data_IF_855292132209
#
_entry.id   IF_855292132209
#
_cell.length_a   1.000
_cell.length_b   1.000
_cell.length_c   1.000
_cell.angle_alpha   90.00
_cell.angle_beta   90.00
_cell.angle_gamma   90.00
#
_symmetry.space_group_name_H-M   'P 1'
#
loop_
_entity.id
_entity.type
_entity.pdbx_description
1 polymer ?
#
# COMPACT_ATOMS: atom_id res chain seq x y z
N UNK A 1 -22.93 20.63 8.68
CA UNK A 1 -22.04 20.35 7.59
C UNK A 1 -20.80 21.58 8.57
N UNK A 2 -19.89 20.78 8.76
CA UNK A 2 -18.53 21.19 8.95
C UNK A 2 -17.79 21.27 7.89
N UNK A 3 -17.19 22.51 7.71
CA UNK A 3 -16.36 23.20 7.04
C UNK A 3 -15.13 22.38 6.74
N UNK A 4 -14.61 21.64 5.86
CA UNK A 4 -13.62 21.14 5.60
C UNK A 4 -12.44 22.35 4.99
N UNK A 5 -13.05 23.50 4.71
CA UNK A 5 -12.02 24.66 3.81
C UNK A 5 -10.94 25.07 4.80
N UNK A 6 -9.66 24.72 4.27
CA UNK A 6 -8.43 25.50 4.44
C UNK A 6 -7.50 24.35 5.31
N UNK A 7 -7.64 22.87 5.60
CA UNK A 7 -7.29 21.64 5.43
C UNK A 7 -5.70 21.44 4.41
N UNK A 8 -5.09 22.07 4.24
CA UNK A 8 -4.00 21.63 3.20
C UNK A 8 -2.90 20.82 3.71
N UNK A 9 -2.50 20.13 2.96
CA UNK A 9 -1.33 19.21 3.05
C UNK A 9 -0.52 19.01 1.64
N UNK A 10 0.91 19.16 2.00
CA UNK A 10 2.23 19.22 1.27
C UNK A 10 2.57 17.82 0.97
N UNK A 11 2.78 17.51 -0.49
CA UNK A 11 2.79 15.84 -0.94
C UNK A 11 4.46 16.53 -1.36
N UNK A 12 5.44 15.72 -0.78
CA UNK A 12 6.70 16.06 -1.26
C UNK A 12 7.41 15.06 -1.97
N UNK A 13 7.77 15.25 -3.23
CA UNK A 13 9.33 14.54 -3.53
C UNK A 13 10.54 15.19 -3.07
N UNK A 14 11.01 14.74 -2.23
CA UNK A 14 12.47 15.25 -1.97
C UNK A 14 13.41 15.30 -3.23
N UNK A 15 13.78 14.04 -3.15
CA UNK A 15 14.52 13.76 -4.20
C UNK A 15 14.56 14.22 -5.74
N UNK A 16 13.40 14.66 -6.05
CA UNK A 16 12.94 15.05 -7.33
C UNK A 16 12.78 16.78 -7.08
N UNK A 17 12.95 17.13 -5.82
CA UNK A 17 12.70 18.75 -5.60
C UNK A 17 11.50 18.96 -5.79
N UNK A 18 10.51 18.49 -5.84
CA UNK A 18 8.70 18.80 -6.13
C UNK A 18 8.22 18.51 -5.06
N UNK A 19 7.20 19.50 -5.17
CA UNK A 19 6.57 19.36 -3.88
C UNK A 19 4.69 19.91 -4.21
N UNK A 20 4.21 19.28 -4.05
CA UNK A 20 2.59 19.89 -4.50
C UNK A 20 1.54 20.11 -3.55
N UNK A 21 0.50 21.10 -3.45
CA UNK A 21 -0.41 21.05 -2.24
C UNK A 21 -1.76 20.35 -2.86
N UNK A 22 -1.93 19.46 -1.59
CA UNK A 22 -3.95 19.01 -1.58
C UNK A 22 -4.33 20.13 -0.69
N UNK A 23 -5.82 20.19 -1.25
CA UNK A 23 -7.04 20.71 -0.05
C UNK A 23 -7.66 19.52 0.00
N UNK A 24 -8.17 19.20 1.52
CA UNK A 24 -8.59 18.02 1.76
C UNK A 24 -10.20 18.78 1.89
N UNK A 25 -11.26 18.00 1.74
CA UNK A 25 -12.44 18.09 1.55
C UNK A 25 -13.77 17.73 1.99
N UNK A 26 -14.97 17.66 2.20
CA UNK A 26 -15.74 16.96 3.12
C UNK A 26 -16.57 16.07 2.95
N UNK A 27 -16.29 15.45 1.14
CA UNK A 27 -16.73 14.03 0.84
C UNK A 27 -16.66 13.18 2.04
N UNK A 28 -15.59 12.72 2.26
CA UNK A 28 -15.00 11.69 3.23
C UNK A 28 -14.94 12.24 4.41
N UNK A 29 -15.47 12.90 5.72
CA UNK A 29 -14.84 13.70 6.39
C UNK A 29 -13.89 12.80 7.40
N UNK A 30 -14.67 11.41 7.61
CA UNK A 30 -13.66 10.55 8.47
C UNK A 30 -12.15 10.63 7.67
N UNK A 31 -12.24 9.52 6.50
CA UNK A 31 -11.08 9.50 6.02
C UNK A 31 -9.99 10.67 5.60
N UNK A 32 -10.79 12.28 5.78
CA UNK A 32 -10.19 12.89 5.68
C UNK A 32 -9.42 13.81 7.44
N UNK A 33 -10.19 13.33 8.17
CA UNK A 33 -9.66 13.06 9.96
C UNK A 33 -8.61 12.36 10.05
N UNK A 34 -9.01 11.05 9.55
CA UNK A 34 -7.90 9.95 10.07
C UNK A 34 -6.54 10.58 9.17
N UNK A 35 -6.36 10.63 7.88
CA UNK A 35 -5.45 11.34 7.34
C UNK A 35 -4.51 12.18 7.78
N UNK A 36 -5.31 13.59 8.11
CA UNK A 36 -4.79 15.21 8.84
C UNK A 36 -3.98 14.59 10.41
N UNK A 37 -4.93 13.47 10.96
CA UNK A 37 -4.25 13.21 12.46
C UNK A 37 -3.21 12.62 12.05
N UNK A 38 -2.81 11.72 11.10
CA UNK A 38 -1.44 10.88 11.03
C UNK A 38 -0.11 11.51 10.28
N UNK A 39 -0.58 12.84 9.95
CA UNK A 39 0.37 13.99 9.36
C UNK A 39 1.18 13.94 10.33
N UNK A 40 2.88 14.11 10.30
CA UNK A 40 3.60 13.69 8.94
C UNK A 40 3.96 12.32 8.85
N UNK A 41 4.21 12.03 8.13
CA UNK A 41 4.59 10.67 7.91
C UNK A 41 5.25 10.50 6.36
N UNK A 42 6.39 9.58 6.15
CA UNK A 42 7.39 9.18 4.18
C UNK A 42 6.39 7.73 3.73
N UNK A 43 6.81 7.21 3.13
CA UNK A 43 6.52 6.05 2.33
C UNK A 43 7.28 6.01 1.10
N UNK A 44 8.01 4.93 0.65
CA UNK A 44 8.05 4.72 -0.59
C UNK A 44 6.72 4.81 -1.85
N UNK A 45 7.18 6.10 -2.66
CA UNK A 45 6.35 5.85 -3.47
C UNK A 45 6.06 5.16 -4.57
N UNK A 46 4.95 5.04 -5.24
CA UNK A 46 4.38 3.71 -6.32
C UNK A 46 3.52 4.74 -7.44
N UNK A 47 4.03 3.52 -8.23
CA UNK A 47 2.72 4.01 -9.77
C UNK A 47 2.37 3.14 -9.96
N UNK A 48 1.18 2.94 -10.20
CA UNK A 48 0.07 2.36 -10.96
C UNK A 48 0.61 1.46 -12.52
N UNK A 49 0.76 0.31 -11.94
CA UNK A 49 1.47 -0.76 -13.13
C UNK A 49 0.34 -1.49 -14.44
N UNK A 50 -1.24 -0.91 -13.80
CA UNK A 50 -2.37 -1.33 -14.39
C UNK A 50 -3.32 -0.47 -14.80
N UNK A 51 -3.33 0.76 -13.26
CA UNK A 51 -4.80 1.56 -13.61
C UNK A 51 -4.29 2.61 -14.39
N UNK A 52 -3.01 3.06 -15.32
CA UNK A 52 -2.88 4.16 -15.91
C UNK A 52 -1.92 5.00 -14.84
N UNK A 53 -2.43 6.42 -15.48
CA UNK A 53 -1.45 7.65 -14.74
C UNK A 53 -2.27 8.10 -13.26
N UNK A 54 -1.67 7.13 -12.47
CA UNK A 54 -1.90 7.14 -10.53
C UNK A 54 -0.96 6.85 -9.83
N UNK A 55 -0.12 7.76 -9.21
CA UNK A 55 0.44 7.64 -8.37
C UNK A 55 -0.57 6.65 -6.85
N UNK A 56 0.56 6.45 -6.02
CA UNK A 56 -0.33 5.80 -4.79
C UNK A 56 1.45 5.06 -4.47
N UNK A 57 0.52 5.52 -2.92
CA UNK A 57 1.43 5.20 -1.67
C UNK A 57 1.14 4.27 -0.39
N UNK A 58 1.68 3.45 0.53
CA UNK A 58 0.89 2.87 1.61
C UNK A 58 1.44 4.13 2.28
N UNK A 59 -0.17 4.26 2.96
CA UNK A 59 0.08 5.09 4.36
C UNK A 59 0.17 4.11 5.76
N UNK A 60 0.74 4.52 6.67
CA UNK A 60 0.87 4.11 8.04
C UNK A 60 -0.17 4.86 8.97
N UNK A 61 -1.40 4.04 8.41
CA UNK A 61 -2.82 4.18 8.78
C UNK A 61 -3.59 2.91 8.99
N UNK A 62 -3.83 2.16 10.04
CA UNK A 62 -4.09 0.92 9.94
C UNK A 62 -5.73 0.86 9.55
N UNK A 63 -6.65 1.98 10.19
CA UNK A 63 -7.42 2.31 10.27
C UNK A 63 -8.44 2.90 9.00
N UNK A 64 -7.63 3.03 8.06
CA UNK A 64 -7.97 2.86 6.48
C UNK A 64 -8.36 1.56 6.19
N UNK A 65 -7.71 0.23 6.68
CA UNK A 65 -8.59 -0.86 6.21
C UNK A 65 -9.87 -1.26 6.38
N UNK A 66 -10.55 -0.38 7.09
CA UNK A 66 -11.91 -0.76 7.19
C UNK A 66 -12.21 0.61 7.76
N UNK A 67 -11.97 1.72 7.66
CA UNK A 67 -12.93 3.25 7.85
C UNK A 67 -13.84 3.11 6.29
N UNK A 68 -14.82 3.37 6.75
CA UNK A 68 -15.56 3.41 5.75
C UNK A 68 -16.09 4.69 4.82
N UNK A 69 -15.82 4.69 3.35
CA UNK A 69 -16.00 6.04 2.71
C UNK A 69 -17.63 6.04 2.41
N UNK A 70 -17.55 7.48 2.65
CA UNK A 70 -18.87 8.04 2.99
C UNK A 70 -19.82 8.51 1.67
N UNK A 71 -18.78 8.90 0.65
CA UNK A 71 -19.09 9.06 -0.76
C UNK A 71 -17.66 8.36 -1.54
N UNK A 72 -18.05 7.81 -2.76
CA UNK A 72 -17.42 7.36 -3.62
C UNK A 72 -17.67 8.17 -4.89
N UNK A 73 -16.68 8.25 -5.96
CA UNK A 73 -16.96 8.63 -7.02
C UNK A 73 -16.97 6.97 -7.78
N UNK A 74 -17.94 6.85 -8.44
CA UNK A 74 -18.37 5.89 -9.14
C UNK A 74 -17.41 4.74 -10.52
N UNK A 75 -16.92 5.29 -10.90
CA UNK A 75 -16.18 5.49 -11.80
C UNK A 75 -14.83 6.27 -11.10
N UNK A 76 -13.54 6.35 -11.40
CA UNK A 76 -12.56 7.05 -11.23
C UNK A 76 -11.80 7.69 -12.01
N UNK A 77 -11.93 6.66 -13.43
CA UNK A 77 -11.51 7.70 -14.71
C UNK A 77 -12.06 9.18 -14.63
N UNK A 78 -13.66 9.28 -14.63
CA UNK A 78 -14.58 10.42 -14.40
C UNK A 78 -13.43 11.23 -13.71
N UNK A 79 -12.61 10.95 -12.28
CA UNK A 79 -12.11 12.03 -11.35
C UNK A 79 -11.33 12.52 -12.15
N UNK A 80 -11.31 14.50 -11.40
CA UNK A 80 -10.06 15.54 -12.14
C UNK A 80 -8.86 14.73 -11.80
N UNK A 81 -7.82 15.24 -12.85
CA UNK A 81 -6.88 14.93 -12.52
C UNK A 81 -6.31 16.09 -11.30
N UNK A 82 -5.49 15.30 -10.76
CA UNK A 82 -5.00 15.95 -8.76
C UNK A 82 -6.03 15.45 -8.01
N UNK A 83 -7.34 14.79 -8.43
CA UNK A 83 -8.26 14.41 -7.31
C UNK A 83 -6.83 13.28 -6.07
N UNK A 84 -6.98 13.44 -4.81
CA UNK A 84 -6.43 12.08 -3.97
C UNK A 84 -7.46 11.53 -3.45
N UNK A 85 -7.24 10.51 -3.09
CA UNK A 85 -8.13 9.29 -2.81
C UNK A 85 -6.99 8.57 -1.69
N UNK A 86 -8.16 7.94 -0.84
CA UNK A 86 -8.24 7.16 0.50
C UNK A 86 -8.86 5.98 0.32
N UNK A 87 -7.92 4.32 0.05
CA UNK A 87 -8.83 3.50 -0.20
C UNK A 87 -8.88 2.03 1.15
N UNK A 88 -9.24 0.99 0.84
CA UNK A 88 -8.93 -0.02 2.48
C UNK A 88 -7.93 -0.54 2.02
N UNK A 89 -7.18 -0.30 1.06
CA UNK A 89 -5.99 -0.98 0.62
C UNK A 89 -4.87 -0.22 0.91
N UNK A 90 -5.18 0.10 2.36
CA UNK A 90 -3.90 1.39 2.93
C UNK A 90 -3.09 2.68 1.75
N UNK A 91 -4.13 2.66 1.24
CA UNK A 91 -3.21 3.78 0.05
C UNK A 91 -3.80 5.28 0.16
N UNK A 92 -2.80 6.62 0.19
CA UNK A 92 -3.27 7.54 -0.56
C UNK A 92 -2.65 7.31 -2.15
N UNK A 93 -4.11 7.79 -2.64
CA UNK A 93 -3.74 7.74 -4.25
C UNK A 93 -3.67 8.96 -4.85
N UNK A 94 -3.21 9.22 -6.23
CA UNK A 94 -3.26 11.15 -6.62
C UNK A 94 -3.77 10.59 -8.43
N UNK A 95 -4.61 10.64 -9.04
CA UNK A 95 -5.03 10.78 -10.40
C UNK A 95 -4.07 11.62 -10.90
N UNK A 96 -2.67 11.53 -12.10
CA UNK A 96 -2.36 12.39 -12.67
C UNK A 96 -2.49 12.53 -14.01
N UNK A 97 -3.20 11.60 -14.44
CA UNK A 97 -3.90 11.54 -16.01
C UNK A 97 -5.13 10.22 -16.26
N UNK A 98 -5.02 10.06 -17.41
CA UNK A 98 -5.53 8.82 -18.00
C UNK A 98 -5.38 7.96 -17.00
N UNK A 99 -6.70 7.14 -16.66
CA UNK A 99 -6.97 5.89 -16.11
C UNK A 99 -7.97 4.90 -16.95
N UNK A 100 -7.30 3.72 -16.90
CA UNK A 100 -8.34 2.47 -16.95
C UNK A 100 -9.10 1.75 -16.45
N UNK A 101 -8.86 1.63 -14.83
CA UNK A 101 -9.58 1.23 -14.23
C UNK A 101 -10.76 1.92 -13.44
N UNK A 102 -11.83 1.61 -13.81
CA UNK A 102 -13.12 1.58 -14.19
C UNK A 102 -13.94 1.75 -12.03
N UNK A 103 -12.80 0.96 -11.72
CA UNK A 103 -13.28 0.61 -10.06
C UNK A 103 -13.52 2.25 -9.24
N UNK A 104 -14.38 2.31 -8.31
CA UNK A 104 -14.95 3.27 -6.98
C UNK A 104 -14.15 3.74 -6.67
N UNK A 105 -13.94 5.01 -6.02
CA UNK A 105 -12.65 5.37 -5.30
C UNK A 105 -13.13 6.67 -4.29
N UNK A 106 -12.59 6.64 -3.18
CA UNK A 106 -13.26 7.58 -2.31
C UNK A 106 -12.26 8.70 -2.28
N UNK A 107 -12.66 9.90 -2.73
CA UNK A 107 -11.94 10.92 -2.50
C UNK A 107 -12.04 11.87 -1.39
N UNK A 108 -11.15 12.09 -1.05
CA UNK A 108 -10.92 13.23 0.40
C UNK A 108 -10.07 14.25 -0.39
N UNK A 109 -9.38 14.92 -1.25
CA UNK A 109 -8.92 16.10 -2.02
C UNK A 109 -8.54 16.03 -3.15
N UNK A 110 -8.31 17.27 -3.42
CA UNK A 110 -7.93 17.73 -4.70
C UNK A 110 -6.60 18.90 -4.42
N UNK A 111 -5.40 18.15 -5.59
CA UNK A 111 -4.36 19.52 -5.54
C UNK A 111 -4.61 20.65 -6.21
N UNK A 112 -4.02 21.16 -5.81
CA UNK A 112 -4.02 22.85 -6.72
C UNK A 112 -4.34 22.97 -7.80
N UNK A 113 -4.84 24.01 -8.30
CA UNK A 113 -4.54 23.65 -9.74
C UNK A 113 -3.05 24.06 -10.37
N UNK A 114 -2.46 25.17 -9.94
CA UNK A 114 -1.41 25.91 -10.17
C UNK A 114 -0.31 24.55 -9.58
N UNK A 115 -0.27 23.45 -9.04
CA UNK A 115 0.55 22.43 -8.60
C UNK A 115 0.01 21.07 -9.87
N UNK A 116 -0.87 21.05 -10.74
CA UNK A 116 -1.16 20.09 -11.37
C UNK A 116 0.24 19.75 -12.44
N UNK A 117 0.86 21.27 -12.94
CA UNK A 117 1.78 19.99 -13.93
C UNK A 117 3.33 20.12 -13.33
N UNK A 118 3.74 20.37 -11.84
CA UNK A 118 4.63 19.36 -10.84
C UNK A 118 3.92 18.21 -10.69
N UNK A 119 2.76 17.82 -10.45
CA UNK A 119 2.36 16.65 -10.08
C UNK A 119 2.40 15.34 -11.47
N UNK A 120 2.21 16.10 -12.69
CA UNK A 120 2.08 15.31 -13.99
C UNK A 120 4.19 14.80 -14.37
N UNK A 121 5.23 15.98 -13.74
CA UNK A 121 6.25 15.44 -13.35
C UNK A 121 6.60 14.73 -12.37
N UNK A 122 6.27 14.75 -11.17
CA UNK A 122 6.49 13.91 -10.82
C UNK A 122 5.91 12.18 -10.88
N UNK A 123 5.04 12.24 -11.54
CA UNK A 123 4.35 11.45 -12.23
C UNK A 123 5.01 10.61 -12.92
N UNK A 124 5.88 11.03 -14.00
CA UNK A 124 6.27 10.55 -14.86
C UNK A 124 7.73 10.28 -14.30
N UNK A 125 8.13 10.81 -13.47
CA UNK A 125 9.63 10.48 -12.96
C UNK A 125 9.42 9.00 -12.14
N UNK A 126 8.52 9.02 -11.25
CA UNK A 126 8.15 7.77 -10.60
C UNK A 126 7.49 6.53 -11.25
N UNK A 127 7.38 7.11 -12.43
CA UNK A 127 7.39 5.76 -13.74
C UNK A 127 8.47 5.21 -13.71
N UNK A 128 9.28 6.13 -14.29
CA UNK A 128 10.39 5.55 -14.66
C UNK A 128 11.50 4.80 -13.55
N UNK A 129 11.43 5.30 -12.33
CA UNK A 129 12.02 4.71 -11.43
C UNK A 129 11.41 3.37 -10.86
N UNK A 130 9.48 3.07 -11.28
CA UNK A 130 9.07 1.76 -10.88
C UNK A 130 9.51 1.03 -11.78
N UNK A 131 9.51 1.27 -13.25
CA UNK A 131 9.31 0.92 -14.53
C UNK A 131 10.68 0.12 -14.83
N UNK A 132 11.53 1.46 -14.89
CA UNK A 132 13.04 1.06 -15.20
C UNK A 132 13.99 0.88 -14.26
N UNK A 133 14.33 2.39 -13.74
CA UNK A 133 15.64 2.64 -12.87
C UNK A 133 15.72 1.99 -11.57
N UNK A 134 14.28 1.19 -11.12
CA UNK A 134 14.54 1.16 -9.60
C UNK A 134 14.95 1.70 -8.80
N UNK A 135 14.94 3.35 -9.07
CA UNK A 135 15.41 3.93 -7.71
C UNK A 135 14.38 4.79 -6.81
N UNK A 136 15.13 4.29 -5.83
CA UNK A 136 13.70 4.33 -4.71
C UNK A 136 13.68 6.14 -4.92
N UNK A 137 11.84 6.10 -4.75
CA UNK A 137 11.39 7.38 -4.66
C UNK A 137 10.74 7.95 -3.20
N UNK A 138 10.93 8.39 -2.14
CA UNK A 138 10.20 8.60 -1.24
C UNK A 138 9.35 9.55 -1.51
N UNK A 139 8.11 9.77 -0.62
CA UNK A 139 6.97 10.66 -0.78
C UNK A 139 7.12 11.19 0.81
N UNK A 140 6.68 12.30 1.16
CA UNK A 140 6.92 12.95 2.40
C UNK A 140 5.47 13.40 1.95
N UNK A 141 4.50 13.09 3.43
CA UNK A 141 3.04 13.79 3.26
C UNK A 141 3.30 14.46 4.72
N UNK A 142 2.83 15.74 4.86
CA UNK A 142 2.77 16.54 6.02
C UNK A 142 1.66 18.13 6.00
N UNK A 143 1.47 18.15 6.98
CA UNK A 143 0.09 19.73 7.12
C UNK A 143 0.97 20.87 6.53
N UNK A 144 0.76 21.78 5.18
CA UNK A 144 1.05 22.61 4.83
C UNK A 144 1.99 24.03 5.53
N UNK A 145 3.41 23.69 5.33
CA UNK A 145 3.98 24.81 5.87
C UNK A 145 4.40 24.31 7.23
N UNK A 146 4.48 22.87 7.81
CA UNK A 146 4.83 22.70 8.95
C UNK A 146 6.16 21.98 8.56
N UNK A 147 7.09 21.44 9.58
CA UNK A 147 8.11 20.99 9.25
C UNK A 147 8.05 19.12 9.28
N UNK A 148 8.84 18.78 8.08
CA UNK A 148 8.63 17.47 7.71
C UNK A 148 8.61 16.41 8.77
N UNK A 149 8.27 15.08 8.42
CA UNK A 149 8.82 13.70 9.57
C UNK A 149 8.10 12.50 8.98
N UNK A 150 8.54 11.75 10.38
CA UNK A 150 7.83 10.22 10.01
C UNK A 150 8.21 9.50 10.82
N UNK A 151 6.67 8.91 11.17
CA UNK A 151 6.56 8.23 12.50
C UNK A 151 5.14 6.56 11.25
N UNK A 152 5.39 5.81 12.17
CA UNK A 152 4.93 4.45 12.06
C UNK A 152 3.72 4.29 13.08
N UNK A 153 2.71 3.82 13.39
CA UNK A 153 1.99 3.66 14.52
C UNK A 153 2.35 2.04 14.85
N UNK A 154 2.54 2.06 16.66
CA UNK A 154 2.98 0.98 17.16
C UNK A 154 1.76 0.54 17.61
N UNK A 155 0.94 -0.74 16.92
CA UNK A 155 -0.31 -1.04 17.71
C UNK A 155 0.39 -1.74 19.44
N UNK A 156 -1.11 -2.14 19.72
CA UNK A 156 -0.56 -2.56 21.52
C UNK A 156 -1.60 -3.46 21.73
N UNK A 157 -1.50 -5.04 22.57
CA UNK A 157 -2.29 -5.61 23.26
C UNK A 157 -1.99 -6.04 24.38
N UNK A 158 -3.61 -6.45 24.74
CA UNK A 158 -3.60 -6.89 26.56
C UNK A 158 -2.75 -8.25 26.57
N UNK A 159 -3.01 -9.14 25.70
CA UNK A 159 -2.09 -10.16 25.85
C UNK A 159 -0.56 -10.30 25.40
N UNK A 160 0.59 -10.57 26.10
CA UNK A 160 1.81 -10.41 26.45
C UNK A 160 2.14 -10.73 25.22
N UNK A 161 1.82 -12.18 24.99
CA UNK A 161 2.76 -12.48 23.54
C UNK A 161 2.25 -11.88 21.97
N UNK A 162 0.81 -11.36 21.92
CA UNK A 162 0.85 -10.73 21.12
C UNK A 162 1.12 -9.52 21.13
N UNK A 163 1.43 -8.73 22.21
CA UNK A 163 2.24 -7.20 22.36
C UNK A 163 3.79 -7.53 21.61
N UNK A 164 4.24 -8.58 22.39
CA UNK A 164 5.36 -8.93 21.97
C UNK A 164 5.72 -8.98 20.34
N UNK A 165 4.81 -9.87 19.93
CA UNK A 165 4.86 -9.99 18.32
C UNK A 165 4.74 -8.78 18.01
N UNK A 166 3.96 -7.89 18.18
CA UNK A 166 3.19 -6.64 17.66
C UNK A 166 4.23 -5.40 17.82
N UNK A 167 5.16 -5.92 18.60
CA UNK A 167 6.31 -4.65 19.21
C UNK A 167 7.53 -5.48 17.86
N UNK A 168 7.81 -6.88 17.86
CA UNK A 168 9.23 -7.54 16.84
C UNK A 168 8.23 -7.30 15.57
N UNK A 169 7.22 -7.20 15.06
CA UNK A 169 6.72 -6.74 13.43
C UNK A 169 6.96 -4.95 13.19
N UNK A 170 6.38 -4.27 14.41
CA UNK A 170 6.49 -3.03 14.31
C UNK A 170 8.11 -2.63 13.98
N UNK A 171 9.13 -3.53 14.99
CA UNK A 171 10.41 -3.06 14.36
C UNK A 171 11.16 -3.37 12.68
N UNK A 172 10.31 -4.59 12.75
CA UNK A 172 11.12 -4.99 11.08
C UNK A 172 9.85 -4.35 10.17
N UNK A 173 8.65 -3.66 10.69
CA UNK A 173 8.32 -2.59 9.65
C UNK A 173 9.02 -1.26 9.66
N UNK A 174 9.10 -0.89 10.71
CA UNK A 174 10.26 0.92 10.74
C UNK A 174 11.03 0.67 10.04
N UNK A 175 12.45 -0.38 10.41
CA UNK A 175 13.80 -0.53 9.59
C UNK A 175 13.07 -0.81 7.67
N UNK A 176 12.31 -1.32 7.84
CA UNK A 176 12.17 -1.78 6.33
C UNK A 176 11.13 -0.49 5.80
N UNK A 177 10.65 0.41 6.02
CA UNK A 177 9.57 1.18 5.42
C UNK A 177 10.15 2.35 4.38
N UNK A 178 11.62 3.00 4.55
CA UNK A 178 11.84 3.57 3.42
C UNK A 178 13.12 3.29 3.03
N UNK A 179 13.81 1.39 3.45
CA UNK A 179 14.24 0.93 2.65
C UNK A 179 14.12 -0.62 2.53
N UNK A 180 14.86 -0.91 1.14
CA UNK A 180 14.25 -1.72 0.58
C UNK A 180 14.35 -3.33 1.94
N UNK A 181 13.92 -4.26 2.33
CA UNK A 181 13.71 -5.45 2.64
C UNK A 181 14.79 -6.28 2.36
N UNK A 182 15.76 -6.49 2.96
CA UNK A 182 17.01 -7.61 2.71
C UNK A 182 16.08 -8.71 1.78
N UNK A 183 15.71 -9.29 2.62
CA UNK A 183 14.95 -10.88 1.71
C UNK A 183 14.24 -10.60 0.54
N UNK A 184 14.15 -9.13 0.71
CA UNK A 184 13.14 -8.80 -1.29
C UNK A 184 14.32 -8.48 -1.91
N UNK A 185 15.52 -7.03 -1.40
CA UNK A 185 16.50 -7.15 -2.03
C UNK A 185 17.71 -8.58 -2.81
N UNK A 186 17.44 -9.11 -2.31
CA UNK A 186 18.66 -10.46 -2.27
C UNK A 186 18.17 -11.36 -3.06
N UNK A 187 16.57 -11.70 -3.32
CA UNK A 187 15.61 -12.06 -3.97
C UNK A 187 15.34 -11.83 -5.12
N UNK A 188 15.56 -10.76 -5.47
CA UNK A 188 15.84 -10.07 -6.89
C UNK A 188 16.62 -9.99 -7.76
N UNK A 189 17.66 -10.01 -6.62
CA UNK A 189 19.13 -10.34 -7.48
C UNK A 189 19.72 -11.65 -7.86
N UNK A 190 18.52 -12.70 -7.27
CA UNK A 190 18.96 -13.64 -7.87
C UNK A 190 19.68 -14.81 -6.72
N UNK A 191 19.37 -14.56 -5.42
CA UNK A 191 20.11 -14.79 -4.50
C UNK A 191 18.59 -15.40 -3.23
N UNK A 192 18.54 -16.50 -3.80
CA UNK A 192 17.11 -17.34 -2.85
C UNK A 192 17.81 -18.32 -2.05
N UNK A 193 17.77 -18.43 -0.76
CA UNK A 193 18.95 -19.61 0.41
C UNK A 193 18.15 -21.00 -0.69
N UNK A 194 16.34 -21.04 -0.55
CA UNK A 194 15.83 -22.38 -1.14
C UNK A 194 16.18 -22.87 -2.21
N UNK A 195 16.82 -21.96 -2.96
CA UNK A 195 17.06 -22.13 -4.38
C UNK A 195 15.13 -22.36 -5.04
N UNK A 196 14.59 -21.72 -4.57
CA UNK A 196 13.25 -21.72 -5.70
C UNK A 196 12.95 -21.17 -6.86
N UNK A 197 12.84 -22.00 -7.83
CA UNK A 197 12.68 -21.54 -9.10
C UNK A 197 13.13 -23.00 -9.99
N UNK A 198 12.18 -22.98 -10.92
CA UNK A 198 12.36 -24.09 -11.81
C UNK A 198 13.78 -23.68 -12.94
N UNK A 199 14.39 -24.83 -13.39
CA UNK A 199 15.35 -24.65 -14.64
C UNK A 199 16.55 -23.04 -14.13
N UNK A 200 16.90 -23.53 -13.10
CA UNK A 200 17.56 -22.36 -12.48
C UNK A 200 17.41 -21.02 -12.64
N UNK A 201 16.35 -20.41 -12.67
CA UNK A 201 15.47 -19.53 -13.52
C UNK A 201 14.49 -18.66 -11.99
N UNK A 202 14.78 -17.30 -11.55
CA UNK A 202 14.32 -16.74 -10.12
C UNK A 202 12.79 -16.12 -10.76
N UNK A 203 12.76 -15.79 -12.40
CA UNK A 203 11.43 -15.04 -12.73
C UNK A 203 10.11 -15.49 -12.08
N UNK A 204 10.36 -17.33 -12.19
CA UNK A 204 8.78 -17.93 -11.82
C UNK A 204 8.69 -17.44 -9.83
N UNK A 205 9.85 -17.17 -9.35
CA UNK A 205 9.43 -17.09 -7.64
C UNK A 205 9.35 -15.87 -7.54
N UNK A 206 9.79 -14.98 -8.47
CA UNK A 206 9.34 -13.62 -8.53
C UNK A 206 7.81 -13.08 -8.60
N UNK A 207 7.42 -13.91 -9.54
CA UNK A 207 6.28 -13.47 -10.14
C UNK A 207 4.95 -14.44 -8.82
N UNK A 208 5.55 -15.40 -8.61
CA UNK A 208 4.55 -15.55 -7.24
C UNK A 208 5.01 -15.32 -6.16
N UNK A 209 5.82 -14.46 -6.09
CA UNK A 209 6.01 -13.82 -4.38
C UNK A 209 5.51 -12.19 -4.63
N UNK A 210 5.43 -12.14 -6.17
CA UNK A 210 4.49 -10.14 -6.38
C UNK A 210 3.20 -10.49 -6.10
N UNK A 211 2.90 -12.08 -6.74
CA UNK A 211 1.49 -12.25 -6.83
C UNK A 211 0.64 -12.99 -5.49
N UNK A 212 1.49 -13.30 -4.51
CA UNK A 212 1.16 -13.83 -3.06
C UNK A 212 0.78 -13.01 -2.10
N UNK A 213 2.16 -12.27 -2.43
CA UNK A 213 2.13 -10.83 -0.66
C UNK A 213 1.04 -10.07 -0.79
N UNK A 214 0.83 -9.81 -2.14
CA UNK A 214 -0.57 -8.33 -2.21
C UNK A 214 -1.76 -9.19 -2.13
N UNK A 215 -2.47 -9.93 -2.20
CA UNK A 215 -3.55 -10.64 -1.75
C UNK A 215 -3.81 -11.01 -0.22
N UNK A 216 -2.23 -11.41 0.01
CA UNK A 216 -2.13 -12.09 1.81
C UNK A 216 -2.58 -10.59 2.61
N UNK A 217 -1.65 -9.45 2.40
CA UNK A 217 -2.13 -8.38 3.07
C UNK A 217 -3.58 -7.19 2.74
N UNK A 218 -3.83 -7.04 1.34
CA UNK A 218 -5.04 -6.52 1.08
C UNK A 218 -6.31 -7.50 1.34
N UNK A 219 -6.58 -8.89 0.92
CA UNK A 219 -7.06 -9.40 0.69
C UNK A 219 -7.57 -10.49 1.79
N UNK A 220 -6.35 -11.27 2.78
CA UNK A 220 -6.86 -11.95 3.58
C UNK A 220 -6.89 -11.32 4.65
N UNK A 221 -5.57 -10.57 5.04
CA UNK A 221 -5.01 -9.92 6.69
C UNK A 221 -6.51 -9.10 6.44
N UNK A 222 -6.68 -7.91 5.30
CA UNK A 222 -7.34 -7.20 5.49
C UNK A 222 -9.03 -7.48 5.31
N UNK A 223 -9.31 -8.44 4.25
CA UNK A 223 -10.56 -9.39 4.86
C UNK A 223 -10.65 -9.89 6.65
N UNK A 224 -9.65 -10.05 7.01
CA UNK A 224 -10.56 -10.60 8.77
C UNK A 224 -10.62 -9.50 9.40
N UNK A 225 -9.38 -8.13 9.06
CA UNK A 225 -9.74 -6.70 9.88
C UNK A 225 -11.37 -6.85 9.78
N UNK A 226 -11.88 -6.70 8.07
CA UNK A 226 -12.96 -5.63 8.16
C UNK A 226 -14.24 -6.80 8.80
N UNK A 227 -14.04 -8.36 9.23
CA UNK A 227 -14.73 -9.01 9.70
C UNK A 227 -14.65 -9.02 10.90
N UNK A 228 -13.34 -8.94 11.36
CA UNK A 228 -13.74 -8.52 13.02
C UNK A 228 -14.45 -6.67 13.59
N UNK A 229 -13.94 -6.00 12.96
CA UNK A 229 -15.25 -4.75 12.50
C UNK A 229 -16.02 -4.65 12.83
N UNK A 230 -16.46 -5.78 11.73
CA UNK A 230 -17.79 -6.14 11.85
C UNK A 230 -18.80 -7.36 12.46
N UNK A 231 -18.29 -7.34 13.85
CA UNK A 231 -18.46 -8.29 14.80
C UNK A 231 -18.80 -9.87 14.28
N UNK A 232 -17.95 -10.14 13.40
CA UNK A 232 -18.03 -11.57 13.19
C UNK A 232 -17.89 -12.54 14.33
N UNK A 233 -18.24 -13.79 14.47
CA UNK A 233 -17.85 -14.40 16.08
C UNK A 233 -16.43 -14.74 15.94
N UNK A 234 -15.78 -14.54 17.22
CA UNK A 234 -14.02 -15.08 17.38
C UNK A 234 -13.93 -16.21 16.96
N UNK A 235 -14.81 -17.42 16.93
CA UNK A 235 -14.41 -18.77 16.22
C UNK A 235 -14.42 -19.15 15.04
N UNK A 236 -15.18 -18.06 14.48
CA UNK A 236 -15.45 -17.85 13.20
C UNK A 236 -13.85 -17.30 12.23
N UNK A 237 -13.57 -16.24 13.32
CA UNK A 237 -11.79 -15.10 12.65
C UNK A 237 -11.15 -16.39 12.89
N UNK A 238 -11.02 -17.19 14.28
CA UNK A 238 -10.17 -18.04 14.53
C UNK A 238 -9.65 -19.02 12.76
N UNK A 239 -11.36 -19.86 12.93
CA UNK A 239 -10.98 -20.63 11.85
C UNK A 239 -11.00 -19.99 10.47
N UNK A 240 -11.67 -18.51 10.22
CA UNK A 240 -11.14 -18.00 8.76
C UNK A 240 -9.39 -17.85 8.67
N UNK A 241 -8.95 -17.44 10.02
CA UNK A 241 -7.04 -16.87 9.99
C UNK A 241 -6.52 -18.46 9.35
N UNK A 242 -6.84 -18.92 9.77
CA UNK A 242 -6.39 -20.82 9.81
C UNK A 242 -6.38 -20.81 7.80
N UNK A 243 -7.26 -20.69 7.94
CA UNK A 243 -7.59 -21.18 6.22
C UNK A 243 -6.91 -20.10 5.57
N UNK A 244 -6.93 -18.56 5.52
CA UNK A 244 -6.21 -17.64 4.78
C UNK A 244 -5.22 -17.58 4.90
N UNK A 245 -4.62 -18.01 5.89
CA UNK A 245 -3.12 -16.92 5.92
C UNK A 245 -2.07 -18.15 6.08
N UNK A 246 -2.08 -19.03 6.79
CA UNK A 246 -1.29 -20.19 6.87
C UNK A 246 -0.35 -20.40 5.78
N UNK A 247 -1.61 -20.86 4.47
CA UNK A 247 -0.38 -21.47 3.37
C UNK A 247 0.32 -20.39 2.22
N UNK A 248 -0.48 -19.33 2.29
CA UNK A 248 -0.32 -18.59 1.36
C UNK A 248 1.46 -17.76 1.97
N UNK A 249 1.53 -17.74 3.43
CA UNK A 249 2.42 -17.25 4.25
C UNK A 249 3.89 -18.44 4.49
N UNK A 250 3.22 -19.68 4.14
CA UNK A 250 4.14 -20.75 4.27
C UNK A 250 5.36 -20.71 3.00
N UNK A 251 4.53 -20.85 1.88
CA UNK A 251 4.89 -20.74 0.70
C UNK A 251 5.98 -19.28 0.62
N UNK A 252 5.50 -18.56 0.82
CA UNK A 252 6.41 -17.40 0.80
C UNK A 252 7.81 -17.39 1.56
N UNK A 253 7.45 -17.78 2.78
CA UNK A 253 8.35 -18.34 3.47
C UNK A 253 9.70 -19.20 2.93
N UNK A 254 9.00 -20.18 1.78
CA UNK A 254 9.78 -21.02 1.14
C UNK A 254 10.43 -20.08 -0.03
N UNK A 255 9.50 -19.27 -0.57
CA UNK A 255 10.45 -18.80 -1.68
C UNK A 255 11.43 -17.17 -0.97
N UNK A 256 11.63 -17.39 0.09
CA UNK A 256 12.86 -16.51 1.24
C UNK A 256 11.90 -15.27 1.97
N UNK A 257 10.81 -15.18 2.24
CA UNK A 257 10.28 -14.18 3.21
C UNK A 257 10.12 -15.02 4.29
N UNK A 258 11.33 -15.34 5.06
CA UNK A 258 11.66 -15.97 6.37
C UNK A 258 10.40 -15.51 7.55
N UNK A 259 11.04 -13.80 7.91
CA UNK A 259 10.41 -13.03 8.46
C UNK A 259 8.54 -13.22 8.28
N UNK A 260 7.91 -12.90 7.45
CA UNK A 260 6.73 -12.90 7.22
C UNK A 260 6.50 -14.49 7.82
N UNK A 261 6.75 -15.54 7.53
CA UNK A 261 6.56 -16.74 7.19
C UNK A 261 6.29 -17.04 9.38
N UNK A 262 7.49 -16.27 10.15
CA UNK A 262 8.27 -16.52 11.21
C UNK A 262 6.72 -15.20 11.80
N UNK A 263 6.32 -14.17 11.68
CA UNK A 263 5.27 -13.66 12.16
C UNK A 263 4.28 -14.51 12.30
N UNK A 264 4.28 -14.81 10.92
CA UNK A 264 2.86 -15.47 10.50
C UNK A 264 2.57 -16.77 11.48
N UNK A 265 3.43 -17.51 11.85
CA UNK A 265 3.48 -19.08 12.67
C UNK A 265 3.32 -18.27 14.30
N UNK A 266 3.70 -17.30 14.48
CA UNK A 266 3.34 -17.07 15.89
C UNK A 266 2.12 -16.05 16.67
N UNK A 267 1.79 -15.59 15.13
CA UNK A 267 -0.03 -15.11 15.38
C UNK A 267 -0.39 -16.26 15.38
N UNK A 268 -0.61 -17.00 14.94
CA UNK A 268 -1.21 -18.86 14.48
C UNK A 268 -0.98 -19.26 15.65
N UNK A 269 0.39 -19.09 16.47
CA UNK A 269 0.45 -19.98 18.13
C UNK A 269 -0.44 -19.21 18.91
N UNK A 270 -0.38 -18.10 18.85
CA UNK A 270 -1.45 -17.10 19.62
C UNK A 270 -3.03 -17.08 20.02
N UNK A 271 -3.21 -17.50 18.52
CA UNK A 271 -4.69 -16.95 17.88
C UNK A 271 -5.89 -17.36 18.90
N UNK A 272 -5.44 -18.20 19.63
CA UNK A 272 -6.97 -19.33 20.05
C UNK A 272 -7.21 -18.45 21.62
N UNK A 273 -6.11 -17.34 21.71
CA UNK A 273 -6.27 -16.68 23.09
C UNK A 273 -6.42 -15.23 23.12
N UNK A 274 -6.37 -14.63 21.91
CA UNK A 274 -6.72 -13.26 21.72
C UNK A 274 -8.53 -13.49 21.39
N UNK A 275 -8.37 -11.83 22.48
CA UNK A 275 -10.10 -11.27 22.25
C UNK A 275 -10.07 -10.67 20.86
N UNK A 276 -11.07 -10.17 20.82
CA UNK A 276 -11.39 -9.73 19.82
C UNK A 276 -10.13 -8.13 19.20
N UNK A 277 -10.27 -6.92 20.21
CA UNK A 277 -9.24 -5.95 20.20
C UNK A 277 -7.94 -6.34 19.93
N UNK A 278 -7.40 -7.29 20.63
CA UNK A 278 -5.81 -8.54 20.75
C UNK A 278 -5.92 -8.53 19.26
N UNK A 279 -6.84 -9.32 18.95
CA UNK A 279 -7.04 -9.89 17.55
C UNK A 279 -6.67 -8.69 16.36
N UNK A 280 -7.96 -8.11 16.03
CA UNK A 280 -7.30 -6.24 15.41
C UNK A 280 -6.13 -5.98 15.60
N UNK A 281 -5.83 -5.41 16.45
CA UNK A 281 -4.22 -5.25 16.98
C UNK A 281 -2.96 -6.00 16.03
N UNK A 282 -3.24 -6.82 16.57
CA UNK A 282 -2.14 -8.11 16.22
C UNK A 282 -2.39 -8.42 14.34
N UNK A 283 -3.29 -8.55 13.77
CA UNK A 283 -4.40 -8.58 12.32
C UNK A 283 -3.20 -7.43 11.54
N UNK A 284 -4.14 -6.13 12.37
CA UNK A 284 -3.92 -4.86 11.32
C UNK A 284 -2.17 -4.72 11.96
N UNK A 285 -1.07 -4.99 12.47
CA UNK A 285 -0.03 -5.10 12.66
C UNK A 285 0.83 -5.74 11.72
N UNK A 286 0.39 -6.89 11.40
CA UNK A 286 0.86 -7.66 10.61
C UNK A 286 0.31 -7.43 8.76
N UNK A 287 -0.67 -6.61 8.61
CA UNK A 287 -1.27 -6.62 7.21
C UNK A 287 -0.40 -5.25 6.95
N UNK A 288 0.36 -4.49 7.58
CA UNK A 288 0.81 -3.24 8.00
C UNK A 288 2.42 -3.63 7.11
N UNK A 289 3.03 -4.79 7.77
CA UNK A 289 4.41 -5.11 7.29
C UNK A 289 4.01 -5.76 5.90
N UNK A 290 3.16 -6.45 5.19
CA UNK A 290 3.00 -7.30 4.51
C UNK A 290 2.75 -6.24 3.10
N UNK A 291 1.74 -5.03 3.76
CA UNK A 291 1.28 -4.20 2.76
C UNK A 291 2.15 -3.84 2.39
N UNK A 292 3.74 -3.15 3.03
CA UNK A 292 4.79 -2.71 2.96
C UNK A 292 5.93 -3.39 1.80
N UNK A 293 5.53 -4.85 2.20
CA UNK A 293 6.23 -5.87 1.01
C UNK A 293 6.03 -5.77 -0.34
N UNK A 294 4.46 -5.75 -0.35
CA UNK A 294 3.95 -5.56 -1.25
C UNK A 294 3.93 -4.18 -2.42
N UNK A 295 4.32 -3.04 -1.62
CA UNK A 295 5.18 -1.93 -1.87
C UNK A 295 6.46 -2.27 -2.80
N UNK A 296 7.45 -2.42 -2.03
CA UNK A 296 8.67 -3.29 -2.25
C UNK A 296 8.89 -3.70 -3.17
N UNK A 297 7.77 -4.87 -3.44
CA UNK A 297 7.49 -5.65 -4.62
C UNK A 297 7.30 -5.33 -5.78
N UNK A 298 6.03 -4.26 -5.76
CA UNK A 298 5.83 -3.66 -6.90
C UNK A 298 7.49 -2.62 -7.46
N UNK A 299 7.75 -2.16 -6.77
CA UNK A 299 9.10 -1.68 -6.96
C UNK A 299 9.98 -1.68 -7.80
N UNK A 300 10.43 -3.42 -6.89
CA UNK A 300 11.86 -3.85 -7.19
C UNK A 300 11.27 -4.67 -8.44
N UNK A 301 10.17 -5.68 -8.83
CA UNK A 301 9.89 -6.27 -9.80
C UNK A 301 9.90 -5.60 -11.26
N UNK A 302 10.87 -6.81 -12.50
CA UNK A 302 11.20 -6.03 -13.67
C UNK A 302 10.26 -5.98 -14.33
N UNK A 303 9.49 -5.09 -14.43
CA UNK A 303 8.10 -4.42 -15.48
C UNK A 303 8.73 -4.66 -16.78
N UNK A 304 10.35 -3.84 -16.90
CA UNK A 304 10.39 -3.70 -17.87
C UNK A 304 11.03 -4.68 -19.08
N UNK A 305 11.24 -5.88 -18.31
CA UNK A 305 11.44 -7.59 -18.98
C UNK A 305 10.49 -7.75 -19.85
N UNK A 306 9.59 -6.97 -20.20
CA UNK A 306 7.97 -7.36 -20.39
C UNK A 306 7.69 -6.41 -21.81
N UNK A 307 8.81 -5.20 -22.15
CA UNK A 307 8.27 -4.51 -23.37
C UNK A 307 8.41 -4.98 -24.82
N UNK A 308 8.85 -6.52 -24.74
CA UNK A 308 7.81 -7.14 -25.98
C UNK A 308 6.83 -7.17 -25.92
N UNK A 309 6.07 -7.17 -24.78
CA UNK A 309 4.26 -7.27 -24.58
C UNK A 309 3.15 -6.34 -24.88
N UNK A 310 4.21 -5.32 -25.47
CA UNK A 310 3.04 -3.95 -24.91
C UNK A 310 1.58 -4.10 -26.08
N UNK A 311 0.79 -3.72 -25.90
CA UNK A 311 -0.36 -3.28 -26.38
C UNK A 311 -0.65 -2.82 -27.69
N UNK A 312 -0.90 -3.57 -28.87
CA UNK A 312 -1.17 -3.19 -30.26
C UNK A 312 -2.17 -2.15 -29.83
N UNK A 313 -2.26 -0.51 -29.96
CA UNK A 313 -3.02 0.62 -30.41
C UNK A 313 -3.50 0.62 -31.40
N UNK A 314 -5.34 -0.01 -31.30
CA UNK A 314 -6.07 0.53 -32.54
C UNK A 314 -5.96 1.69 -33.02
N UNK A 315 -5.54 2.67 -33.87
CA UNK A 315 -5.18 3.62 -34.55
C UNK A 315 -6.92 4.20 -34.48
N UNK A 316 -6.69 5.18 -33.81
CA UNK A 316 -8.53 6.17 -33.69
C UNK A 316 -8.70 6.18 -35.35
N UNK A 317 -9.86 5.31 -35.51
CA UNK A 317 -10.68 5.97 -36.76
C UNK A 317 -10.19 7.72 -37.39
N UNK A 318 -9.56 7.64 -38.19
CA UNK A 318 -9.32 8.77 -39.04
C UNK A 318 -10.64 9.87 -38.91
N UNK A 319 -10.64 10.64 -38.05
CA UNK A 319 -11.74 11.70 -37.99
C UNK A 319 -11.79 12.07 -39.88
N UNK A 320 -12.35 11.60 -41.01
CA UNK A 320 -12.86 12.06 -41.97
C UNK A 320 -14.32 12.42 -42.51
N UNK A 321 -14.52 13.78 -42.35
CA UNK A 321 -15.43 14.31 -43.33
C UNK A 321 -15.56 16.03 -43.25
#
# INVERSE_FOLDING_TARGET
MTESAGRLVDIAWPDLGITVTAELDGRNPELADILWDSLPYRSLQGHALVAGEHLYHHVPIPKLLHTHASEKVADRRDAPNGTVFCSALQHLGIKYGTLTEPMPAAPVGQIRAEDLPALLEAGQAVWDAVYSTKKEVLVEVRRAGTQGGHSIPRLTAAHSEADLLIQDIYNETERNWLTAPPELADMHQGWIPSRAGTHDTVLPTLLFVNGETRPLGYASYGGLIRAAVADMPMASLHQMTRILVGVPAEFLGYCGLEKLWDFTQRFLDCLDDLDRDDFLAVTSQVALYINLLGAWNLHLFPWDAKDGLRQERTAAPSAQA
#
